data_IF_919896649654
#
_entry.id   IF_919896649654
#
_cell.length_a   1.000
_cell.length_b   1.000
_cell.length_c   1.000
_cell.angle_alpha   90.00
_cell.angle_beta   90.00
_cell.angle_gamma   90.00
#
_symmetry.space_group_name_H-M   'P 1'
#
loop_
_entity.id
_entity.type
_entity.pdbx_description
1 polymer ?
#
# COMPACT_ATOMS: atom_id res chain seq x y z
N UNK A 1 6.10 12.69 -23.39
CA UNK A 1 5.23 13.66 -23.04
C UNK A 1 5.32 13.50 -21.28
N UNK A 2 6.18 14.84 -20.99
CA UNK A 2 6.04 14.67 -19.16
C UNK A 2 4.48 14.78 -18.66
N UNK A 3 4.32 13.92 -17.79
CA UNK A 3 2.64 14.07 -17.15
C UNK A 3 2.74 15.45 -16.24
N UNK A 4 1.88 15.91 -16.70
CA UNK A 4 2.13 17.72 -16.17
C UNK A 4 1.32 16.97 -14.36
N UNK A 5 1.61 17.91 -13.20
CA UNK A 5 0.73 17.44 -12.34
C UNK A 5 -0.83 18.62 -12.60
N UNK A 6 -2.03 17.91 -11.84
CA UNK A 6 -3.15 18.08 -12.66
C UNK A 6 -3.32 19.76 -11.20
N UNK A 7 -4.01 21.25 -11.93
CA UNK A 7 -4.26 21.97 -10.64
C UNK A 7 -5.09 21.59 -9.56
N UNK A 8 -4.77 22.08 -8.35
CA UNK A 8 -5.87 21.87 -6.86
C UNK A 8 -6.53 22.78 -7.21
N UNK A 9 -7.86 22.07 -6.86
CA UNK A 9 -8.87 23.11 -7.32
C UNK A 9 -8.86 23.92 -5.59
N UNK A 10 -9.27 25.50 -6.13
CA UNK A 10 -9.28 26.38 -4.77
C UNK A 10 -9.30 26.13 -3.23
N UNK A 11 -10.12 25.50 -2.70
CA UNK A 11 -10.25 24.90 -1.38
C UNK A 11 -9.07 23.90 -1.15
N UNK A 12 -8.55 23.38 -1.72
CA UNK A 12 -7.53 22.01 -1.86
C UNK A 12 -6.27 23.28 -1.79
N UNK A 13 -6.14 24.15 -2.53
CA UNK A 13 -5.06 25.00 -2.56
C UNK A 13 -4.91 25.63 -1.35
N UNK A 14 -5.54 26.02 -0.54
CA UNK A 14 -5.81 26.84 0.97
C UNK A 14 -5.16 26.27 1.78
N UNK A 15 -5.10 25.12 1.59
CA UNK A 15 -4.47 23.81 2.49
C UNK A 15 -3.45 24.40 2.91
N UNK A 16 -2.94 23.98 4.57
CA UNK A 16 -1.55 24.70 4.62
C UNK A 16 -0.36 23.42 4.40
N UNK A 17 -0.82 22.25 3.95
CA UNK A 17 0.12 21.32 3.46
C UNK A 17 -0.28 21.55 1.73
N UNK A 18 -1.10 22.30 1.28
CA UNK A 18 -0.72 22.47 -0.42
C UNK A 18 0.55 22.02 -1.17
N UNK A 19 1.44 23.17 -0.22
CA UNK A 19 2.69 22.97 -0.91
C UNK A 19 3.68 21.36 -1.24
N UNK A 20 2.90 20.62 -0.75
CA UNK A 20 3.74 19.34 -1.05
C UNK A 20 3.28 18.61 -1.94
N UNK A 21 1.99 18.84 -2.67
CA UNK A 21 1.90 18.39 -3.85
C UNK A 21 2.24 18.89 -5.09
N UNK A 22 2.96 20.00 -5.21
CA UNK A 22 3.64 20.95 -5.65
C UNK A 22 5.04 20.37 -5.56
N UNK A 23 5.59 19.69 -4.62
CA UNK A 23 6.93 19.34 -4.30
C UNK A 23 7.53 18.44 -5.82
N UNK A 24 9.33 19.02 -6.54
CA UNK A 24 9.44 17.49 -7.30
C UNK A 24 8.68 16.26 -7.17
N UNK A 25 8.39 15.38 -8.09
CA UNK A 25 8.46 14.37 -8.18
C UNK A 25 9.43 13.46 -7.57
N UNK A 26 9.64 12.97 -6.42
CA UNK A 26 10.84 12.00 -6.42
C UNK A 26 10.72 10.92 -7.62
N UNK A 27 12.07 10.76 -8.09
CA UNK A 27 12.08 9.81 -9.16
C UNK A 27 12.44 8.39 -8.35
N UNK A 28 11.86 7.32 -8.88
CA UNK A 28 11.76 6.08 -8.30
C UNK A 28 13.17 5.45 -7.82
N UNK A 29 13.54 4.73 -7.23
CA UNK A 29 14.41 4.39 -6.97
C UNK A 29 14.83 3.33 -8.33
N UNK A 30 16.26 4.02 -8.49
CA UNK A 30 16.85 3.15 -9.95
C UNK A 30 17.32 1.68 -10.67
N UNK A 31 17.85 1.21 -8.73
CA UNK A 31 18.31 -0.05 -8.46
C UNK A 31 16.78 -0.99 -8.64
N UNK A 32 15.74 -0.85 -8.06
CA UNK A 32 14.64 -1.41 -7.97
C UNK A 32 13.86 -1.21 -9.49
N UNK A 33 13.95 -0.49 -10.25
CA UNK A 33 13.05 0.07 -11.31
C UNK A 33 13.76 -0.92 -12.77
N UNK A 34 14.96 -0.83 -12.45
CA UNK A 34 16.00 -1.99 -13.27
C UNK A 34 15.71 -2.92 -13.29
N UNK A 35 15.68 -3.90 -12.09
CA UNK A 35 15.34 -5.15 -11.55
C UNK A 35 13.83 -5.71 -11.76
N UNK A 36 12.87 -4.84 -12.21
CA UNK A 36 11.67 -5.33 -12.65
C UNK A 36 11.98 -4.82 -14.05
N UNK A 37 12.33 -3.80 -14.60
CA UNK A 37 12.67 -3.84 -16.12
C UNK A 37 13.13 -5.15 -16.70
N UNK A 38 13.44 -6.00 -16.03
CA UNK A 38 14.08 -7.07 -16.65
C UNK A 38 13.04 -7.99 -16.78
N UNK A 39 11.97 -8.28 -16.50
CA UNK A 39 10.61 -8.91 -16.84
C UNK A 39 10.53 -9.73 -15.50
N UNK A 40 9.08 -10.71 -16.01
CA UNK A 40 8.96 -11.71 -14.73
C UNK A 40 10.17 -12.06 -14.23
N UNK A 41 9.62 -12.36 -13.06
CA UNK A 41 11.11 -13.32 -12.08
C UNK A 41 10.82 -14.75 -12.50
N UNK A 42 11.55 -15.80 -12.20
CA UNK A 42 10.96 -17.44 -11.83
C UNK A 42 9.73 -17.44 -10.79
N UNK A 43 8.70 -17.90 -11.07
CA UNK A 43 7.49 -17.93 -10.10
C UNK A 43 7.79 -18.88 -9.06
N UNK A 44 8.96 -20.06 -9.41
CA UNK A 44 9.13 -20.93 -8.17
C UNK A 44 9.81 -20.23 -7.22
N UNK A 45 10.28 -18.92 -7.25
CA UNK A 45 10.68 -18.20 -6.43
C UNK A 45 9.85 -16.95 -5.40
N UNK A 46 8.36 -17.31 -6.00
CA UNK A 46 7.25 -16.77 -5.60
C UNK A 46 6.85 -16.67 -4.02
N UNK A 47 6.93 -15.96 -2.99
CA UNK A 47 6.50 -16.61 -1.80
C UNK A 47 4.65 -16.98 -1.74
N UNK A 48 4.38 -18.08 -1.41
CA UNK A 48 3.37 -18.59 -1.13
C UNK A 48 2.45 -17.90 -0.48
N UNK A 49 0.72 -17.57 -0.59
CA UNK A 49 0.18 -16.56 0.39
C UNK A 49 0.06 -17.68 1.54
N UNK A 50 0.19 -18.84 1.06
CA UNK A 50 0.07 -19.73 2.59
C UNK A 50 1.13 -19.89 3.25
N UNK A 51 2.29 -18.83 2.73
CA UNK A 51 3.60 -18.79 3.85
C UNK A 51 4.17 -17.84 3.94
N UNK A 52 2.93 -16.52 3.85
CA UNK A 52 3.37 -15.37 4.31
C UNK A 52 3.90 -15.40 5.87
N UNK A 53 3.76 -15.77 6.56
CA UNK A 53 4.65 -15.97 8.02
C UNK A 53 5.99 -16.47 7.59
N UNK A 54 6.26 -16.66 6.67
CA UNK A 54 7.91 -16.32 6.47
C UNK A 54 8.16 -14.57 6.32
N UNK A 55 7.41 -13.78 5.81
CA UNK A 55 7.64 -12.53 6.56
C UNK A 55 8.13 -12.22 7.68
N UNK A 56 7.74 -12.83 9.00
CA UNK A 56 8.54 -12.62 9.83
C UNK A 56 9.63 -13.42 10.60
N UNK A 57 10.10 -14.10 9.65
CA UNK A 57 11.51 -14.56 9.33
C UNK A 57 12.83 -13.62 9.63
N UNK A 58 13.57 -13.85 10.16
CA UNK A 58 15.01 -13.03 9.89
C UNK A 58 16.05 -13.21 8.59
N UNK A 59 16.38 -12.20 8.30
CA UNK A 59 16.84 -12.05 6.29
C UNK A 59 16.16 -11.82 5.99
N UNK A 60 16.19 -12.41 4.75
CA UNK A 60 15.78 -12.00 3.12
C UNK A 60 14.89 -13.38 2.38
N UNK A 61 14.12 -13.22 1.71
CA UNK A 61 13.99 -14.36 0.65
C UNK A 61 15.13 -13.61 -0.68
N UNK A 62 14.84 -14.93 -1.42
CA UNK A 62 15.88 -14.79 -2.68
C UNK A 62 15.47 -14.18 -3.36
N UNK A 63 14.48 -13.38 -3.33
CA UNK A 63 13.57 -12.63 -4.53
C UNK A 63 13.02 -11.58 -3.43
N UNK A 64 13.59 -10.43 -3.37
CA UNK A 64 13.04 -9.22 -2.85
C UNK A 64 11.94 -8.21 -3.07
N UNK A 65 12.58 -7.93 -4.60
CA UNK A 65 11.93 -7.49 -5.81
C UNK A 65 11.68 -7.91 -7.26
N UNK A 66 10.57 -8.01 -7.02
CA UNK A 66 10.35 -8.81 -8.64
C UNK A 66 7.96 -8.57 -8.69
N UNK A 67 8.29 -9.08 -9.99
CA UNK A 67 7.01 -9.99 -10.32
C UNK A 67 6.31 -10.86 -11.19
N UNK A 68 5.81 -11.75 -11.24
CA UNK A 68 5.17 -12.78 -11.72
C UNK A 68 3.80 -13.36 -11.60
N UNK A 69 3.58 -14.29 -13.02
CA UNK A 69 2.36 -14.60 -12.41
C UNK A 69 2.62 -16.38 -11.88
N UNK A 70 2.16 -16.52 -10.93
CA UNK A 70 2.31 -17.88 -10.48
C UNK A 70 2.09 -19.47 -11.04
N UNK A 71 2.41 -20.35 -10.84
CA UNK A 71 1.95 -21.65 -11.29
C UNK A 71 0.31 -21.94 -11.58
N UNK A 72 0.44 -21.28 -10.19
CA UNK A 72 -1.56 -21.45 -10.08
C UNK A 72 -2.24 -19.93 -11.12
N UNK A 73 -1.77 -19.52 -11.41
CA UNK A 73 -2.42 -18.43 -12.01
C UNK A 73 -2.44 -16.72 -11.50
N UNK A 74 -2.03 -17.05 -10.52
CA UNK A 74 -2.16 -15.65 -9.68
C UNK A 74 -0.81 -14.87 -9.78
N UNK A 75 -1.03 -13.62 -9.65
CA UNK A 75 0.02 -12.40 -9.47
C UNK A 75 0.76 -12.36 -8.56
N UNK A 76 1.78 -12.43 -8.54
CA UNK A 76 2.49 -12.06 -7.60
C UNK A 76 3.66 -10.67 -7.54
N UNK A 77 3.93 -10.19 -6.47
CA UNK A 77 4.60 -8.86 -6.29
C UNK A 77 5.46 -9.35 -5.33
N UNK A 78 6.54 -8.86 -4.84
CA UNK A 78 7.58 -8.52 -4.28
C UNK A 78 8.22 -7.44 -4.15
N UNK A 79 8.06 -6.23 -3.61
CA UNK A 79 8.99 -5.05 -3.42
C UNK A 79 9.50 -4.29 -1.78
N UNK A 80 10.60 -4.56 -1.94
CA UNK A 80 11.44 -3.92 -0.92
C UNK A 80 12.31 -2.86 -0.74
N UNK A 81 10.97 -1.80 -0.74
CA UNK A 81 11.83 -0.33 -0.79
C UNK A 81 11.95 0.42 1.22
N UNK A 82 13.41 0.80 0.49
CA UNK A 82 14.05 1.50 1.82
C UNK A 82 13.43 2.95 1.84
N UNK A 83 13.32 3.35 3.39
CA UNK A 83 12.40 4.81 3.31
C UNK A 83 13.59 5.66 4.44
N UNK A 84 14.57 6.15 4.05
CA UNK A 84 15.36 6.73 4.64
C UNK A 84 15.09 7.99 5.75
N UNK A 85 15.48 8.02 6.54
CA UNK A 85 15.22 8.97 7.42
C UNK A 85 13.33 8.85 7.79
N UNK A 86 12.72 7.99 7.39
CA UNK A 86 11.35 7.49 8.11
C UNK A 86 11.40 6.86 9.14
N UNK A 87 10.43 6.44 10.03
CA UNK A 87 10.66 5.63 11.25
C UNK A 87 9.21 5.45 11.09
N UNK A 88 8.54 4.12 11.80
CA UNK A 88 7.53 3.17 11.78
C UNK A 88 6.63 4.09 12.44
N UNK A 89 6.71 5.04 13.38
CA UNK A 89 5.71 6.33 14.06
C UNK A 89 5.11 6.96 12.88
N UNK A 90 6.32 7.60 12.02
CA UNK A 90 5.68 7.84 10.38
C UNK A 90 4.56 7.68 10.16
N UNK A 91 4.91 6.12 9.77
CA UNK A 91 4.78 5.28 8.47
C UNK A 91 3.09 5.22 9.10
N UNK A 92 2.77 4.70 10.73
CA UNK A 92 1.29 4.66 11.60
C UNK A 92 0.48 6.09 11.01
N UNK A 93 1.60 7.10 11.41
CA UNK A 93 0.91 8.58 11.47
C UNK A 93 0.28 8.82 10.20
N UNK A 94 0.79 8.21 8.92
CA UNK A 94 0.66 8.57 7.17
C UNK A 94 -0.65 7.76 7.20
N UNK A 95 -0.53 6.41 7.46
CA UNK A 95 -1.82 5.58 7.24
C UNK A 95 -2.92 6.08 7.90
N UNK A 96 -3.17 6.91 8.76
CA UNK A 96 -3.93 7.66 9.44
C UNK A 96 -4.92 9.14 8.84
N UNK A 97 -3.75 9.85 8.38
CA UNK A 97 -3.24 10.97 8.32
C UNK A 97 -4.35 11.27 7.23
N UNK A 98 -3.56 11.02 5.79
CA UNK A 98 -3.94 10.38 4.15
C UNK A 98 -5.52 10.32 4.05
N UNK A 99 -5.62 9.62 4.74
CA UNK A 99 -7.23 8.98 4.89
C UNK A 99 -8.67 9.89 5.49
N UNK A 100 -8.18 11.08 6.29
CA UNK A 100 -8.55 11.67 7.56
C UNK A 100 -9.59 12.18 7.21
N UNK A 101 -8.80 13.37 5.96
CA UNK A 101 -9.67 14.60 5.59
C UNK A 101 -8.95 14.73 4.08
N UNK A 102 -10.50 14.86 2.82
CA UNK A 102 -9.76 15.32 2.05
C UNK A 102 -8.88 14.68 0.57
N UNK A 103 -9.32 14.53 -0.60
CA UNK A 103 -8.34 14.27 -1.63
C UNK A 103 -6.98 14.67 -1.56
N UNK A 104 -6.56 15.48 -1.09
CA UNK A 104 -5.60 16.56 -1.26
C UNK A 104 -4.05 15.35 -0.37
N UNK A 105 -4.60 14.97 0.72
CA UNK A 105 -3.76 14.34 1.41
C UNK A 105 -3.56 13.10 0.94
N UNK A 106 -4.15 12.15 -0.01
CA UNK A 106 -3.66 11.17 -0.91
C UNK A 106 -2.67 11.54 -2.10
N UNK A 107 -3.19 12.62 -2.69
CA UNK A 107 -2.79 13.09 -3.77
C UNK A 107 -1.03 13.20 -3.78
N UNK A 108 -0.87 13.95 -2.33
CA UNK A 108 0.39 14.27 -1.94
C UNK A 108 0.89 12.81 -2.28
N UNK A 109 0.62 11.73 -1.65
CA UNK A 109 2.01 10.74 -1.84
C UNK A 109 1.64 9.81 -3.58
N UNK A 110 1.04 9.96 -4.02
CA UNK A 110 1.22 9.91 -5.63
C UNK A 110 0.81 10.77 -6.51
N UNK A 111 1.26 11.80 -6.45
CA UNK A 111 0.64 13.13 -7.28
C UNK A 111 -0.03 13.00 -8.63
N UNK A 112 0.43 12.40 -9.29
CA UNK A 112 0.03 11.07 -10.54
C UNK A 112 -0.83 10.93 -10.63
N UNK A 113 -0.97 9.52 -9.72
CA UNK A 113 -1.69 8.34 -10.01
C UNK A 113 -2.88 8.39 -8.82
N UNK A 114 -2.93 8.92 -7.52
CA UNK A 114 -3.92 9.00 -6.45
C UNK A 114 -4.87 10.36 -6.80
N UNK A 115 -6.09 9.99 -7.40
CA UNK A 115 -6.89 10.76 -7.49
C UNK A 115 -8.16 11.12 -6.23
N UNK A 116 -8.55 10.27 -5.76
CA UNK A 116 -9.63 10.63 -4.56
C UNK A 116 -9.15 9.34 -3.50
N UNK A 117 -10.06 9.58 -2.57
CA UNK A 117 -9.98 8.68 -1.49
C UNK A 117 -11.69 8.71 0.01
N UNK A 118 -11.87 7.91 0.02
CA UNK A 118 -13.18 8.36 0.90
C UNK A 118 -13.09 6.89 2.00
N UNK A 119 -13.42 7.40 3.69
CA UNK A 119 -13.89 6.62 4.47
C UNK A 119 -14.80 6.66 4.95
N UNK A 120 -15.72 5.98 6.08
CA UNK A 120 -16.82 5.92 6.12
C UNK A 120 -17.21 6.90 7.24
N UNK A 121 -17.84 7.30 7.73
CA UNK A 121 -18.04 8.42 8.91
C UNK A 121 -18.13 8.13 10.27
N UNK A 122 -18.08 6.62 10.13
CA UNK A 122 -17.72 5.74 11.63
C UNK A 122 -15.87 5.51 11.54
N UNK A 123 -15.45 5.28 10.50
CA UNK A 123 -14.13 5.64 10.56
C UNK A 123 -13.35 6.46 11.27
N UNK A 124 -13.85 8.01 10.23
CA UNK A 124 -13.77 9.38 10.68
C UNK A 124 -13.68 8.82 12.20
N UNK A 125 -15.22 8.94 12.69
CA UNK A 125 -15.06 9.02 14.61
C UNK A 125 -14.29 8.03 15.02
N UNK A 126 -13.53 6.82 14.56
CA UNK A 126 -13.11 6.59 15.31
C UNK A 126 -11.36 6.34 15.07
N UNK A 127 -11.05 7.65 14.38
CA UNK A 127 -9.92 8.33 13.89
C UNK A 127 -9.54 9.19 15.13
N UNK A 128 -10.09 10.36 15.26
CA UNK A 128 -10.23 11.24 16.29
C UNK A 128 -10.66 11.18 17.41
N UNK A 129 -11.27 9.42 18.08
CA UNK A 129 -10.87 9.54 19.06
C UNK A 129 -9.74 9.35 19.92
N UNK A 130 -9.59 10.04 21.16
CA UNK A 130 -8.38 9.81 21.63
C UNK A 130 -8.23 8.92 22.62
N UNK A 131 -9.35 7.94 22.83
CA UNK A 131 -9.11 6.63 23.65
C UNK A 131 -8.50 5.10 22.32
N UNK A 132 -8.81 5.56 21.25
CA UNK A 132 -8.27 4.30 20.21
C UNK A 132 -7.02 4.39 20.22
N UNK A 133 -6.37 3.63 20.44
CA UNK A 133 -5.06 3.51 19.89
C UNK A 133 -4.35 3.31 18.67
N UNK A 134 -3.23 4.39 18.14
CA UNK A 134 -2.57 5.11 17.13
C UNK A 134 -2.78 3.80 15.60
N UNK A 135 -2.54 2.40 16.65
CA UNK A 135 -2.21 1.61 15.58
C UNK A 135 -3.81 0.60 15.10
N UNK A 136 -4.82 1.02 16.12
CA UNK A 136 -6.18 0.68 15.85
C UNK A 136 -6.89 1.71 15.16
N UNK A 137 -5.96 2.78 14.82
CA UNK A 137 -6.73 4.19 13.54
C UNK A 137 -7.21 3.86 12.35
N UNK A 138 -6.13 2.77 11.52
CA UNK A 138 -5.89 2.82 10.49
C UNK A 138 -6.71 1.13 10.12
N UNK A 139 -6.62 0.30 11.02
CA UNK A 139 -7.05 -1.05 10.95
C UNK A 139 -8.46 -0.97 10.82
N UNK A 140 -9.17 -2.44 10.59
CA UNK A 140 -10.74 -2.47 10.21
C UNK A 140 -11.23 -1.71 9.66
N UNK A 141 -10.80 -1.19 8.67
CA UNK A 141 -11.72 0.29 8.11
C UNK A 141 -11.19 -0.06 6.51
N UNK A 142 -12.31 1.03 5.57
CA UNK A 142 -12.44 0.52 4.33
C UNK A 142 -11.63 1.80 3.66
N UNK A 143 -10.87 1.50 3.19
CA UNK A 143 -10.22 3.34 1.79
C UNK A 143 -10.91 2.86 0.58
N UNK A 144 -11.83 3.95 0.38
CA UNK A 144 -12.59 3.67 -1.22
C UNK A 144 -11.69 4.64 -1.94
N UNK A 145 -10.71 4.18 -2.72
CA UNK A 145 -9.94 4.85 -3.42
C UNK A 145 -10.12 5.27 -5.20
N UNK A 146 -9.84 6.28 -5.37
CA UNK A 146 -9.93 6.74 -7.10
C UNK A 146 -8.06 6.58 -7.56
N UNK A 147 -7.50 5.69 -8.28
CA UNK A 147 -6.27 5.57 -8.32
C UNK A 147 -5.49 5.04 -10.00
N UNK A 148 -4.60 5.12 -10.37
CA UNK A 148 -3.78 4.54 -11.62
C UNK A 148 -2.76 3.75 -10.85
N UNK A 149 -2.99 2.46 -10.80
CA UNK A 149 -1.98 1.23 -10.51
C UNK A 149 -0.88 1.08 -12.03
N UNK A 150 -1.36 1.26 -12.51
CA UNK A 150 -0.53 0.85 -14.00
C UNK A 150 -1.34 0.38 -15.18
N UNK A 151 -2.95 0.12 -14.90
CA UNK A 151 -3.57 -0.30 -15.92
C UNK A 151 -4.67 0.98 -16.63
N UNK A 152 -4.37 1.85 -16.34
CA UNK A 152 -5.22 3.09 -16.01
C UNK A 152 -6.21 3.39 -14.95
N UNK A 153 -7.25 4.16 -14.89
CA UNK A 153 -7.55 4.67 -13.40
C UNK A 153 -8.39 3.67 -13.09
N UNK A 154 -8.37 3.53 -11.87
CA UNK A 154 -9.20 2.40 -11.00
C UNK A 154 -10.58 3.30 -9.86
N UNK A 155 -11.32 2.09 -9.82
CA UNK A 155 -11.75 2.42 -7.98
C UNK A 155 -11.79 1.65 -7.81
N UNK A 156 -10.88 1.31 -6.39
CA UNK A 156 -10.31 0.33 -5.30
C UNK A 156 -10.87 0.05 -4.46
N UNK A 157 -11.08 -0.27 -3.55
CA UNK A 157 -11.49 -0.62 -1.94
C UNK A 157 -10.27 -1.68 -1.20
N UNK A 158 -9.58 -0.77 -0.18
CA UNK A 158 -8.90 -1.52 0.69
C UNK A 158 -9.21 -1.24 2.06
N UNK A 159 -9.45 -2.78 2.16
CA UNK A 159 -9.96 -3.24 3.50
C UNK A 159 -8.94 -3.48 3.93
N UNK A 160 -8.19 -2.60 5.25
CA UNK A 160 -7.14 -2.74 5.84
C UNK A 160 -7.57 -3.73 7.18
N UNK A 161 -6.72 -4.47 7.42
CA UNK A 161 -7.20 -5.68 8.54
C UNK A 161 -6.11 -5.60 9.40
N UNK A 162 -6.66 -6.38 10.53
CA UNK A 162 -5.07 -6.22 11.98
C UNK A 162 -4.59 -7.84 11.31
N UNK A 163 -3.01 -7.18 11.90
CA UNK A 163 -2.50 -9.25 11.18
C UNK A 163 -3.16 -10.52 11.79
N UNK A 164 -3.33 -10.04 12.55
CA UNK A 164 -3.65 -11.47 13.75
C UNK A 164 -5.05 -12.12 12.63
N UNK A 165 -6.06 -11.37 12.38
CA UNK A 165 -7.20 -11.21 11.19
C UNK A 165 -7.20 -11.91 9.89
N UNK A 166 -5.25 -11.40 10.13
CA UNK A 166 -5.40 -12.10 8.59
C UNK A 166 -4.31 -13.12 8.49
N UNK A 167 -4.09 -14.05 9.84
CA UNK A 167 -3.79 -15.33 9.89
C UNK A 167 -2.13 -15.15 9.93
N UNK A 168 -1.52 -14.23 10.69
CA UNK A 168 0.14 -13.90 10.81
C UNK A 168 -0.06 -14.67 12.13
N UNK A 169 0.90 -15.35 12.68
CA UNK A 169 1.27 -15.74 13.85
C UNK A 169 1.91 -14.61 14.98
N UNK A 170 0.82 -14.35 15.95
CA UNK A 170 1.27 -13.20 16.63
C UNK A 170 2.40 -13.41 17.87
N UNK A 171 2.43 -15.07 18.29
CA UNK A 171 3.85 -15.16 18.88
C UNK A 171 5.07 -14.98 18.07
N UNK A 172 5.11 -15.56 17.08
CA UNK A 172 5.71 -15.10 16.04
C UNK A 172 6.29 -13.61 15.84
N UNK A 173 5.29 -13.27 15.70
CA UNK A 173 5.47 -11.61 15.28
C UNK A 173 5.91 -10.74 16.30
N UNK A 174 5.47 -11.04 17.95
CA UNK A 174 6.52 -10.54 19.02
C UNK A 174 8.06 -10.67 19.12
N UNK A 175 8.88 -11.76 18.44
CA UNK A 175 9.80 -12.12 18.70
C UNK A 175 10.36 -11.76 17.46
N UNK A 176 9.87 -11.24 15.82
CA UNK A 176 10.44 -10.95 15.01
C UNK A 176 10.63 -9.85 14.67
N UNK A 177 11.97 -9.47 13.87
CA UNK A 177 12.62 -8.27 13.42
C UNK A 177 11.51 -7.34 12.54
N UNK A 178 10.08 -7.64 12.64
CA UNK A 178 9.29 -7.26 11.83
C UNK A 178 8.71 -6.82 13.03
N UNK A 179 8.47 -4.96 12.88
CA UNK A 179 7.57 -3.93 13.77
C UNK A 179 6.47 -3.93 13.85
N UNK A 180 5.74 -3.91 12.25
CA UNK A 180 4.76 -3.08 11.61
C UNK A 180 3.91 -4.03 10.86
N UNK A 181 3.04 -4.30 10.63
CA UNK A 181 2.49 -5.00 10.26
C UNK A 181 1.38 -4.26 9.28
N UNK A 182 1.67 -3.29 7.99
CA UNK A 182 -0.12 -2.72 7.55
C UNK A 182 -0.63 -3.82 6.31
N UNK A 183 -1.72 -4.31 6.42
CA UNK A 183 -2.45 -5.39 5.43
C UNK A 183 -3.69 -5.14 5.23
N UNK A 184 -4.46 -5.73 4.35
CA UNK A 184 -6.05 -6.02 4.01
C UNK A 184 -6.26 -6.93 2.65
N UNK A 185 -7.29 -6.29 2.29
CA UNK A 185 -7.71 -6.86 0.92
C UNK A 185 -7.60 -5.29 -0.23
N UNK A 186 -7.29 -5.46 -1.28
CA UNK A 186 -7.43 -4.91 -2.61
C UNK A 186 -9.33 -5.43 -3.36
N UNK A 187 -9.99 -4.89 -3.74
CA UNK A 187 -10.82 -5.14 -4.94
C UNK A 187 -11.43 -4.21 -5.73
N UNK A 188 -11.17 -4.15 -6.76
CA UNK A 188 -12.21 -3.26 -8.13
C UNK A 188 -13.43 -3.35 -7.42
N UNK A 189 -13.56 -2.10 -6.87
CA UNK A 189 -15.42 -2.27 -6.95
C UNK A 189 -15.60 -0.84 -7.57
N UNK A 190 -16.14 -1.16 -9.10
CA UNK A 190 -16.82 -0.48 -9.50
C UNK A 190 -18.27 -0.70 -9.21
N UNK A 191 -18.74 0.48 -9.06
CA UNK A 191 -20.68 0.33 -9.53
C UNK A 191 -20.99 -0.38 -10.56
N UNK A 192 -20.73 0.10 -11.46
CA UNK A 192 -20.98 0.36 -13.06
C UNK A 192 -20.27 -1.23 -13.86
N UNK A 193 -19.68 -1.93 -13.36
CA UNK A 193 -19.17 -3.46 -13.51
C UNK A 193 -19.93 -4.54 -14.01
N UNK A 194 -20.30 -4.62 -15.32
CA UNK A 194 -21.71 -5.33 -15.34
C UNK A 194 -21.05 -6.38 -15.60
N UNK A 195 -19.89 -7.01 -15.81
CA UNK A 195 -19.63 -8.63 -15.28
C UNK A 195 -19.59 -9.04 -13.67
N UNK A 196 -19.90 -8.24 -12.62
CA UNK A 196 -19.21 -8.57 -11.91
C UNK A 196 -18.31 -8.95 -11.13
N UNK A 197 -16.75 -9.10 -11.79
CA UNK A 197 -15.86 -10.05 -11.54
C UNK A 197 -14.84 -8.51 -10.84
N UNK A 198 -14.72 -9.08 -9.51
CA UNK A 198 -14.12 -8.13 -8.51
C UNK A 198 -12.64 -8.61 -8.79
N UNK A 199 -11.36 -7.88 -8.82
CA UNK A 199 -10.35 -8.36 -8.85
C UNK A 199 -10.00 -8.61 -7.30
N UNK A 200 -9.21 -9.25 -6.74
CA UNK A 200 -9.00 -9.40 -5.67
C UNK A 200 -7.28 -9.34 -5.69
N UNK A 201 -7.32 -9.07 -4.07
CA UNK A 201 -5.69 -8.90 -3.89
C UNK A 201 -5.43 -9.18 -2.26
N UNK A 202 -4.38 -9.44 -2.02
CA UNK A 202 -3.86 -9.43 -0.67
C UNK A 202 -3.21 -8.69 -0.91
N UNK A 203 -2.95 -7.89 0.10
CA UNK A 203 -2.07 -6.38 0.42
C UNK A 203 -1.17 -6.57 1.53
N UNK A 204 0.31 -6.77 1.76
CA UNK A 204 1.15 -6.84 2.77
C UNK A 204 2.26 -5.99 2.95
N UNK A 205 2.81 -5.13 3.68
CA UNK A 205 3.44 -4.12 4.25
C UNK A 205 4.19 -4.56 5.56
N UNK A 206 4.84 -5.47 5.01
CA UNK A 206 5.82 -5.91 6.67
C UNK A 206 7.31 -4.62 6.84
N UNK A 207 7.05 -3.98 7.92
CA UNK A 207 7.98 -3.32 8.22
C UNK A 207 9.02 -3.20 9.26
N UNK A 208 10.57 -3.18 8.30
CA UNK A 208 11.08 -3.64 9.79
C UNK A 208 12.37 -2.09 9.70
N UNK A 209 12.74 -1.76 10.96
CA UNK A 209 13.91 -0.83 11.26
C UNK A 209 15.06 -1.41 10.74
N UNK A 210 15.71 -0.33 10.06
CA UNK A 210 17.51 -0.57 9.58
C UNK A 210 18.13 0.69 9.64
N UNK A 211 19.26 0.65 9.96
CA UNK A 211 20.58 1.68 9.89
C UNK A 211 19.83 2.52 8.98
N UNK A 212 19.59 4.09 9.45
CA UNK A 212 19.05 5.26 9.17
C UNK A 212 17.44 5.49 8.77
N UNK A 213 17.14 4.74 8.81
CA UNK A 213 15.43 4.49 8.81
C UNK A 213 14.34 3.29 8.83
N UNK A 214 13.67 2.90 7.71
CA UNK A 214 12.87 1.78 7.58
C UNK A 214 12.83 1.01 6.57
N UNK A 215 12.55 -0.33 6.40
CA UNK A 215 12.24 -1.06 5.15
C UNK A 215 10.88 -1.28 5.30
N UNK A 216 10.21 -1.33 4.14
CA UNK A 216 8.85 -1.96 3.58
C UNK A 216 9.18 -3.35 2.86
N UNK A 217 8.74 -4.39 3.42
CA UNK A 217 9.11 -5.35 1.92
C UNK A 217 7.55 -5.51 2.16
N UNK A 218 7.17 -5.29 0.75
CA UNK A 218 5.42 -5.20 0.26
C UNK A 218 5.54 -6.32 -0.80
N UNK A 219 4.17 -7.18 -0.38
CA UNK A 219 3.28 -8.24 -1.03
C UNK A 219 2.55 -8.01 -1.71
N UNK A 220 2.44 -8.65 -2.67
CA UNK A 220 0.50 -8.72 -3.37
C UNK A 220 0.62 -9.84 -3.75
N UNK A 221 -0.82 -10.65 -3.13
CA UNK A 221 -1.09 -12.01 -4.55
C UNK A 221 -2.71 -11.16 -5.25
N UNK A 222 -2.30 -10.91 -6.38
CA UNK A 222 -3.55 -10.79 -7.22
C UNK A 222 -4.79 -11.84 -7.09
N UNK A 223 -5.63 -11.87 -7.30
CA UNK A 223 -6.79 -13.25 -7.53
C UNK A 223 -6.72 -13.84 -5.96
N UNK A 224 -6.12 -13.56 -5.10
CA UNK A 224 -6.29 -14.25 -4.00
C UNK A 224 -6.98 -13.44 -2.58
N UNK A 225 -7.44 -14.26 -1.43
CA UNK A 225 -8.29 -13.61 -0.30
C UNK A 225 -7.19 -14.47 0.72
N UNK A 226 -7.65 -14.11 2.23
CA UNK A 226 -7.45 -14.70 3.39
C UNK A 226 -9.43 -14.91 3.63
N UNK A 227 -9.53 -16.11 4.58
CA UNK A 227 -10.54 -16.16 4.76
C UNK A 227 -10.41 -17.04 5.81
N UNK A 228 -10.50 -16.31 7.14
CA UNK A 228 -10.75 -16.89 8.42
C UNK A 228 -8.90 -17.07 8.72
N UNK A 229 -8.46 -16.53 8.47
CA UNK A 229 -6.58 -16.61 8.64
C UNK A 229 -6.22 -17.73 7.57
N UNK A 230 -6.97 -18.04 6.70
CA UNK A 230 -6.63 -19.49 5.32
C UNK A 230 -6.67 -18.52 4.05
N UNK A 231 -4.97 -18.46 3.29
CA UNK A 231 -5.06 -18.65 1.94
C UNK A 231 -6.23 -18.82 1.07
N UNK A 232 -7.17 -18.67 0.46
CA UNK A 232 -7.56 -19.19 -0.81
C UNK A 232 -7.10 -18.16 -2.58
N UNK A 233 -7.20 -18.85 -3.75
CA UNK A 233 -7.08 -18.55 -4.75
C UNK A 233 -8.96 -18.20 -5.16
N UNK A 234 -9.61 -17.20 -5.48
CA UNK A 234 -10.87 -16.89 -5.51
C UNK A 234 -10.97 -16.77 -7.31
N UNK A 235 -9.87 -16.51 -8.08
CA UNK A 235 -10.11 -16.97 -9.53
C UNK A 235 -10.18 -18.06 -10.02
N UNK A 236 -11.56 -17.87 -10.85
CA UNK A 236 -11.66 -19.55 -11.72
C UNK A 236 -10.95 -20.27 -11.93
N UNK A 237 -10.41 -21.40 -12.07
CA UNK A 237 -9.30 -22.61 -12.31
C UNK A 237 -8.85 -22.01 -13.61
N UNK A 238 -9.38 -22.05 -14.85
CA UNK A 238 -8.84 -21.47 -15.99
C UNK A 238 -8.40 -20.10 -16.19
N UNK A 239 -8.72 -19.56 -15.36
CA UNK A 239 -8.24 -17.94 -15.41
C UNK A 239 -7.04 -17.55 -14.62
N UNK A 240 -5.73 -16.96 -15.65
CA UNK A 240 -4.40 -16.31 -14.95
C UNK A 240 -4.67 -14.94 -14.96
N UNK A 241 -3.85 -14.73 -13.87
CA UNK A 241 -4.27 -12.82 -13.80
C UNK A 241 -3.66 -12.25 -15.00
N UNK A 242 -3.75 -11.08 -16.04
CA UNK A 242 -2.56 -10.55 -17.12
C UNK A 242 -1.04 -10.22 -16.24
N UNK A 243 0.06 -10.68 -17.07
CA UNK A 243 0.98 -10.26 -15.86
C UNK A 243 1.19 -8.93 -16.38
N UNK A 244 0.57 -7.86 -16.71
CA UNK A 244 0.39 -6.64 -16.87
C UNK A 244 -0.05 -5.81 -15.56
N UNK A 245 -0.85 -6.55 -14.58
CA UNK A 245 -1.54 -6.15 -13.69
C UNK A 245 -0.89 -5.97 -12.32
N UNK A 246 0.21 -7.50 -12.04
CA UNK A 246 1.21 -7.42 -11.21
C UNK A 246 2.75 -6.42 -11.72
N UNK A 247 2.73 -6.67 -12.96
CA UNK A 247 3.80 -5.64 -13.48
C UNK A 247 3.72 -4.45 -13.26
N UNK A 248 2.45 -3.71 -13.65
CA UNK A 248 1.84 -1.97 -12.92
C UNK A 248 1.99 -1.81 -11.61
N UNK A 249 1.66 -2.62 -10.80
CA UNK A 249 1.48 -2.65 -9.20
C UNK A 249 2.72 -2.41 -9.05
N UNK A 250 3.42 -3.49 -8.76
CA UNK A 250 4.89 -3.00 -8.76
C UNK A 250 5.46 -1.96 -9.11
N UNK A 251 5.92 -1.23 -10.44
CA UNK A 251 6.21 -0.29 -10.47
C UNK A 251 5.45 0.95 -10.14
N UNK A 252 4.13 0.55 -9.82
CA UNK A 252 3.38 1.61 -8.84
C UNK A 252 3.60 1.79 -7.44
N UNK A 253 4.17 1.19 -7.05
CA UNK A 253 4.38 0.55 -5.40
C UNK A 253 6.05 0.88 -5.42
N UNK A 254 7.21 0.88 -6.45
CA UNK A 254 8.80 1.72 -5.82
C UNK A 254 8.35 3.42 -6.17
N UNK A 255 7.38 3.51 -7.09
CA UNK A 255 7.21 4.96 -7.26
C UNK A 255 6.73 6.01 -6.53
N UNK A 256 5.41 5.07 -5.67
CA UNK A 256 4.65 5.90 -4.54
C UNK A 256 5.05 5.98 -3.12
N UNK A 257 6.11 4.91 -3.22
CA UNK A 257 7.12 4.79 -1.63
C UNK A 257 8.28 5.46 -1.89
N UNK A 258 8.70 5.33 -3.16
CA UNK A 258 9.95 6.40 -3.23
C UNK A 258 9.75 8.33 -3.12
N UNK A 259 8.59 8.71 -3.22
CA UNK A 259 7.94 9.64 -3.65
C UNK A 259 7.67 10.29 -1.56
N UNK A 260 6.96 9.07 -1.27
CA UNK A 260 6.31 8.79 0.02
C UNK A 260 7.67 8.84 1.11
N UNK A 261 8.72 8.11 0.93
CA UNK A 261 9.93 9.01 1.44
C UNK A 261 10.28 10.19 1.74
N UNK A 262 10.34 10.78 0.74
CA UNK A 262 11.14 12.10 0.70
C UNK A 262 10.20 12.98 0.96
N UNK A 263 8.57 12.45 1.67
CA UNK A 263 7.98 13.49 1.99
C UNK A 263 7.65 13.66 3.51
N UNK A 264 7.49 12.72 3.80
CA UNK A 264 7.40 12.15 4.93
C UNK A 264 7.74 12.79 6.09
N UNK A 265 9.15 12.51 6.31
CA UNK A 265 9.34 13.15 7.77
C UNK A 265 9.40 14.88 7.90
N UNK A 266 9.44 15.45 6.65
CA UNK A 266 9.16 17.44 6.92
C UNK A 266 7.68 17.55 7.06
N UNK A 267 6.81 16.48 6.51
CA UNK A 267 5.45 16.46 6.28
C UNK A 267 5.15 15.84 7.68
N UNK A 268 5.77 15.02 8.45
CA UNK A 268 5.55 14.61 9.60
C UNK A 268 5.33 15.51 11.00
N UNK A 269 6.67 16.15 10.55
CA UNK A 269 7.41 16.72 11.45
C UNK A 269 6.51 18.26 11.62
N UNK A 270 5.69 18.47 10.29
CA UNK A 270 4.93 19.71 10.43
C UNK A 270 3.70 19.46 11.15
N UNK A 271 3.05 18.57 11.11
CA UNK A 271 1.70 18.26 11.21
C UNK A 271 0.98 16.69 12.12
N UNK A 272 2.31 16.42 13.32
CA UNK A 272 1.88 15.17 13.72
C UNK A 272 1.37 15.39 14.79
N UNK A 273 0.90 16.85 15.50
CA UNK A 273 0.76 17.52 16.72
C UNK A 273 -0.67 17.96 16.72
N UNK A 274 -0.94 18.35 14.95
CA UNK A 274 -2.27 18.83 14.59
C UNK A 274 -3.38 17.70 14.48
N UNK A 275 -4.62 18.02 15.10
CA UNK A 275 -5.84 17.24 14.83
C UNK A 275 -5.55 16.41 13.50
N UNK A 276 -6.53 14.59 13.60
CA UNK A 276 -6.34 14.26 12.15
C UNK A 276 -7.74 15.19 11.07
N UNK A 277 -8.44 15.59 11.85
CA UNK A 277 -9.93 15.76 11.28
C UNK A 277 -9.60 17.25 10.56
N UNK A 278 -8.85 17.90 11.53
CA UNK A 278 -8.78 19.53 11.05
C UNK A 278 -8.58 20.02 9.41
N UNK A 279 -8.79 20.74 8.91
CA UNK A 279 -9.27 21.13 7.25
C UNK A 279 -8.85 22.38 7.23
#
# INVERSE_FOLDING_TARGET
>A
MSEQLKPLAPYEEAKPYSKYYYREITQPNPKLMGILSKGPMDPDKALPLSEMNQLLDPGYHEVETGYCISKDGLGYIAVNSELPGCTVDMLRWWFIWHAAAGNLRYKIWSPLCHYAIAIADQDRRKIVDPRVPLRDKYTDMDHFVVENVGNGTENIVIRFKKHENMGFDTEKFRSSPTVEIIGGYGANESRDNPTGFKGSAVMIHSVREISGGIELRTRFWLGARIIEGKAYKVIPPFVRIPVEAPMGLAFHNIAEFSHLAAVLPELYGEFKNKPFAED
#
